data_IF_688909833101
#
_entry.id   IF_688909833101
#
_cell.length_a   1.000
_cell.length_b   1.000
_cell.length_c   1.000
_cell.angle_alpha   90.00
_cell.angle_beta   90.00
_cell.angle_gamma   90.00
#
_symmetry.space_group_name_H-M   'P 1'
#
loop_
_entity.id
_entity.type
_entity.pdbx_description
1 polymer ?
#
# COMPACT_ATOMS: atom_id res chain seq x y z
N UNK A 1 8.10 -64.62 -26.08
CA UNK A 1 7.98 -64.29 -25.11
C UNK A 1 9.45 -63.38 -24.52
N UNK A 2 10.84 -63.41 -25.22
CA UNK A 2 11.71 -62.28 -25.21
C UNK A 2 11.66 -61.09 -25.40
N UNK A 3 11.07 -61.13 -26.61
CA UNK A 3 10.89 -60.45 -27.86
C UNK A 3 9.91 -59.40 -27.36
N UNK A 4 8.95 -59.58 -26.83
CA UNK A 4 7.95 -58.71 -26.14
C UNK A 4 8.34 -57.80 -24.89
N UNK A 5 9.06 -58.91 -24.20
CA UNK A 5 9.84 -58.33 -22.89
C UNK A 5 10.81 -57.18 -23.05
N UNK A 6 11.28 -57.15 -24.16
CA UNK A 6 12.81 -56.07 -24.57
C UNK A 6 11.83 -55.07 -25.19
N UNK A 7 10.87 -55.52 -26.26
CA UNK A 7 9.77 -54.29 -26.66
C UNK A 7 9.07 -53.00 -25.22
N UNK A 8 8.33 -54.12 -24.30
CA UNK A 8 7.88 -53.56 -23.45
C UNK A 8 9.29 -52.52 -22.56
N UNK A 9 10.12 -53.37 -22.06
CA UNK A 9 10.72 -52.66 -21.71
C UNK A 9 11.72 -51.17 -22.29
N UNK A 10 11.52 -51.23 -23.47
CA UNK A 10 11.94 -50.32 -24.24
C UNK A 10 11.18 -48.97 -24.78
N UNK A 11 9.69 -48.92 -24.42
CA UNK A 11 8.76 -48.60 -24.33
C UNK A 11 8.54 -47.70 -22.92
N UNK A 12 8.91 -48.45 -22.00
CA UNK A 12 8.44 -47.90 -20.57
C UNK A 12 9.83 -47.09 -20.36
N UNK A 13 11.17 -47.34 -21.06
CA UNK A 13 12.01 -46.42 -20.79
C UNK A 13 12.01 -45.37 -21.52
N UNK A 14 11.43 -45.57 -22.88
CA UNK A 14 10.57 -43.99 -23.76
C UNK A 14 10.21 -43.09 -23.25
N UNK A 15 9.22 -43.89 -22.23
CA UNK A 15 8.17 -43.08 -21.48
C UNK A 15 8.34 -42.17 -20.49
N UNK A 16 9.58 -42.88 -19.53
CA UNK A 16 10.84 -41.99 -18.78
C UNK A 16 11.06 -41.50 -19.02
N UNK A 17 11.71 -41.18 -20.14
CA UNK A 17 12.20 -39.93 -20.46
C UNK A 17 11.92 -38.81 -21.38
N UNK A 18 10.45 -39.17 -21.61
CA UNK A 18 9.61 -38.19 -22.23
C UNK A 18 9.17 -37.45 -21.13
N UNK A 19 8.65 -38.22 -19.82
CA UNK A 19 8.22 -37.77 -18.81
C UNK A 19 9.06 -36.57 -18.13
N UNK A 20 10.58 -36.87 -18.30
CA UNK A 20 11.52 -36.47 -17.60
C UNK A 20 11.89 -35.12 -18.29
N UNK A 21 11.85 -35.05 -19.67
CA UNK A 21 12.16 -34.04 -20.40
C UNK A 21 10.48 -32.88 -20.19
N UNK A 22 9.47 -33.48 -20.07
CA UNK A 22 8.18 -32.59 -19.73
C UNK A 22 8.24 -31.73 -18.71
N UNK A 23 8.78 -32.49 -17.34
CA UNK A 23 8.87 -32.16 -16.66
C UNK A 23 10.14 -30.80 -16.16
N UNK A 24 11.13 -31.65 -17.20
CA UNK A 24 12.22 -30.47 -16.90
C UNK A 24 11.98 -29.29 -17.84
N UNK A 25 10.99 -29.20 -18.89
CA UNK A 25 10.27 -28.36 -19.35
C UNK A 25 9.30 -27.31 -18.33
N UNK A 26 8.68 -27.84 -18.00
CA UNK A 26 7.80 -27.15 -17.03
C UNK A 26 8.36 -26.16 -16.16
N UNK A 27 9.99 -26.92 -15.14
CA UNK A 27 10.53 -26.17 -14.43
C UNK A 27 11.25 -25.07 -15.14
N UNK A 28 11.77 -25.12 -16.23
CA UNK A 28 12.66 -24.63 -16.88
C UNK A 28 11.46 -23.17 -17.21
N UNK A 29 10.41 -23.48 -17.89
CA UNK A 29 9.24 -22.55 -17.92
C UNK A 29 8.68 -21.89 -16.90
N UNK A 30 8.43 -22.12 -15.64
CA UNK A 30 8.20 -21.82 -14.05
C UNK A 30 9.37 -20.77 -13.72
N UNK A 31 10.69 -20.86 -14.07
CA UNK A 31 11.72 -20.56 -13.62
C UNK A 31 11.82 -19.28 -14.25
N UNK A 32 12.04 -19.35 -15.87
CA UNK A 32 11.48 -18.10 -16.69
C UNK A 32 10.49 -16.99 -16.58
N UNK A 33 9.10 -17.66 -16.07
CA UNK A 33 8.31 -16.97 -15.57
C UNK A 33 8.56 -16.18 -14.10
N UNK A 34 8.91 -16.89 -13.14
CA UNK A 34 9.24 -16.08 -11.79
C UNK A 34 10.48 -14.97 -12.40
N UNK A 35 11.26 -15.14 -13.29
CA UNK A 35 12.49 -14.18 -13.88
C UNK A 35 11.96 -12.83 -14.63
N UNK A 36 10.71 -13.02 -15.02
CA UNK A 36 9.72 -11.64 -15.95
C UNK A 36 9.52 -11.30 -14.59
N UNK A 37 8.90 -11.92 -14.11
CA UNK A 37 7.94 -11.29 -12.65
C UNK A 37 9.05 -10.21 -12.16
N UNK A 38 10.03 -10.96 -11.83
CA UNK A 38 11.36 -10.08 -10.92
C UNK A 38 11.19 -8.99 -11.30
N UNK A 39 11.81 -9.12 -12.81
CA UNK A 39 12.07 -7.94 -13.93
C UNK A 39 11.42 -7.07 -14.01
N UNK A 40 10.26 -7.51 -14.12
CA UNK A 40 8.54 -6.42 -14.22
C UNK A 40 8.92 -5.66 -12.85
N UNK A 41 8.65 -6.30 -11.46
CA UNK A 41 8.78 -5.81 -10.13
C UNK A 41 9.48 -4.38 -9.70
N UNK A 42 11.06 -5.38 -10.36
CA UNK A 42 11.88 -4.15 -10.22
C UNK A 42 12.12 -2.33 -10.93
N UNK A 43 11.58 -3.03 -12.49
CA UNK A 43 11.28 -2.30 -13.48
C UNK A 43 10.07 -1.09 -13.16
N UNK A 44 9.15 -1.72 -12.58
CA UNK A 44 7.71 -1.00 -11.58
C UNK A 44 8.25 -0.04 -10.87
N UNK A 45 9.38 -0.40 -9.61
CA UNK A 45 10.29 -0.32 -8.64
C UNK A 45 11.01 0.95 -9.16
N UNK A 46 11.48 1.17 -10.42
CA UNK A 46 12.83 2.33 -10.44
C UNK A 46 11.93 3.07 -11.19
N UNK A 47 10.77 3.01 -11.87
CA UNK A 47 9.70 3.76 -12.47
C UNK A 47 9.41 4.91 -11.11
N UNK A 48 9.10 4.58 -10.38
CA UNK A 48 8.58 5.22 -8.92
C UNK A 48 9.76 5.77 -8.83
N UNK A 49 10.44 5.65 -8.52
CA UNK A 49 12.04 6.29 -7.70
C UNK A 49 11.94 7.07 -8.64
N UNK A 50 12.15 7.28 -10.15
CA UNK A 50 12.35 8.31 -11.48
C UNK A 50 11.16 9.29 -11.05
N UNK A 51 10.29 8.54 -11.12
CA UNK A 51 8.99 9.53 -10.68
C UNK A 51 9.09 10.78 -9.62
N UNK A 52 10.11 9.88 -8.67
CA UNK A 52 9.90 11.02 -7.32
C UNK A 52 8.62 10.68 -6.80
N UNK A 53 8.02 9.57 -6.69
CA UNK A 53 6.82 9.32 -5.90
C UNK A 53 7.34 8.46 -4.41
N UNK A 54 6.44 8.11 -3.20
CA UNK A 54 6.77 7.36 -2.37
C UNK A 54 6.85 5.72 -3.31
N UNK A 55 7.38 4.72 -2.73
CA UNK A 55 7.55 3.45 -3.48
C UNK A 55 7.84 2.75 -2.88
N UNK A 56 7.44 1.58 -2.15
CA UNK A 56 7.56 0.41 -1.37
C UNK A 56 9.04 0.05 -1.69
N UNK A 57 9.45 -0.06 0.39
CA UNK A 57 10.60 -0.22 0.89
C UNK A 57 11.08 1.11 0.93
N UNK A 58 10.63 2.07 0.83
CA UNK A 58 11.25 3.43 0.87
C UNK A 58 11.28 3.74 2.50
N UNK A 59 12.22 4.66 3.30
CA UNK A 59 11.99 5.13 4.53
C UNK A 59 10.57 5.84 4.48
N UNK A 60 9.72 5.43 5.63
CA UNK A 60 8.83 6.93 5.91
C UNK A 60 9.64 7.67 6.10
N UNK A 61 10.65 8.47 6.67
CA UNK A 61 11.54 9.52 7.28
C UNK A 61 11.33 10.46 5.72
N UNK A 62 11.42 9.53 4.52
CA UNK A 62 11.61 10.40 3.44
C UNK A 62 10.40 10.58 2.47
N UNK A 63 9.59 10.27 2.73
CA UNK A 63 8.02 10.36 2.21
C UNK A 63 7.98 12.20 2.00
N UNK A 64 7.89 12.86 2.51
CA UNK A 64 7.74 13.98 2.57
C UNK A 64 8.67 14.70 1.37
N UNK A 65 10.21 14.03 1.34
CA UNK A 65 11.29 14.50 0.65
C UNK A 65 11.03 14.47 -0.84
N UNK A 66 9.87 13.78 -1.74
CA UNK A 66 9.66 13.08 -2.54
C UNK A 66 9.05 14.60 -3.21
N UNK A 67 10.03 14.41 -4.73
CA UNK A 67 9.91 15.54 -5.39
C UNK A 67 8.11 15.59 -6.61
N UNK A 68 7.53 14.39 -6.59
CA UNK A 68 6.22 14.70 -6.79
C UNK A 68 5.26 15.18 -6.63
N UNK A 69 4.87 14.80 -4.79
CA UNK A 69 4.27 14.98 -3.73
C UNK A 69 4.22 15.76 -2.69
N UNK A 70 5.82 15.80 -2.74
CA UNK A 70 6.01 16.90 -1.67
C UNK A 70 5.42 16.61 0.18
N UNK A 71 4.76 17.33 0.47
CA UNK A 71 4.71 16.85 1.97
C UNK A 71 3.28 16.15 1.98
N UNK A 72 3.19 15.41 2.63
CA UNK A 72 1.53 14.62 2.89
C UNK A 72 0.65 15.76 3.09
N UNK A 73 -0.91 15.75 2.80
CA UNK A 73 -1.78 16.73 3.47
C UNK A 73 -2.25 15.80 4.93
N UNK A 74 -2.28 14.75 5.01
CA UNK A 74 -2.60 13.97 6.54
C UNK A 74 -1.97 12.98 6.65
N UNK A 75 -2.04 12.72 8.20
CA UNK A 75 -1.54 11.37 8.39
C UNK A 75 -2.48 10.47 9.39
N UNK A 76 -2.66 8.86 9.64
CA UNK A 76 -3.40 8.85 10.28
C UNK A 76 -2.43 6.91 10.77
N UNK A 77 -2.66 7.35 12.37
CA UNK A 77 -1.75 6.03 12.55
C UNK A 77 -3.27 5.09 12.79
N UNK A 78 -2.89 3.65 12.90
CA UNK A 78 -3.85 2.74 12.70
C UNK A 78 -3.24 1.38 13.15
N UNK A 79 -4.09 0.38 13.55
CA UNK A 79 -3.28 -1.32 13.97
C UNK A 79 -4.02 -2.13 12.48
N UNK A 80 -2.61 -2.48 12.07
CA UNK A 80 -3.14 -4.21 11.56
C UNK A 80 -3.43 -4.82 12.22
N UNK A 81 -4.15 -5.78 11.65
CA UNK A 81 -3.99 -7.55 12.51
C UNK A 81 -4.01 -8.49 11.57
N UNK A 82 -2.63 -9.23 12.14
CA UNK A 82 -2.05 -10.18 11.00
C UNK A 82 -1.64 -11.34 11.71
N UNK A 83 -2.18 -12.58 11.20
CA UNK A 83 -1.30 -14.08 11.93
C UNK A 83 -0.20 -14.03 12.84
N UNK A 84 0.79 -13.21 12.64
CA UNK A 84 1.58 -13.50 13.17
C UNK A 84 1.61 -11.92 14.10
N UNK A 85 0.78 -11.51 14.06
CA UNK A 85 0.56 -10.48 15.60
C UNK A 85 -0.38 -8.89 15.09
N UNK A 86 0.01 -8.00 15.85
CA UNK A 86 -1.27 -6.22 15.89
C UNK A 86 0.23 -5.41 15.52
N UNK A 87 0.05 -5.03 14.47
CA UNK A 87 1.06 -3.65 14.22
C UNK A 87 0.40 -2.66 13.74
N UNK A 88 1.55 -1.49 14.40
CA UNK A 88 0.84 -0.09 14.12
C UNK A 88 1.46 -0.03 12.89
N UNK A 89 0.26 0.71 11.82
CA UNK A 89 0.62 1.50 11.06
C UNK A 89 0.66 2.76 10.93
N UNK A 90 0.98 3.28 9.65
CA UNK A 90 1.00 5.40 9.84
C UNK A 90 0.37 5.10 8.27
N UNK A 91 -0.81 5.72 7.83
CA UNK A 91 -1.15 6.39 6.67
C UNK A 91 -1.11 7.54 6.40
N UNK A 92 -0.61 8.08 4.88
CA UNK A 92 0.17 9.32 4.26
C UNK A 92 -0.96 9.58 3.49
N UNK A 93 -1.70 10.89 3.68
CA UNK A 93 -2.62 11.17 2.30
C UNK A 93 -1.91 12.05 1.54
N UNK A 94 -2.33 12.06 0.07
CA UNK A 94 -1.75 13.64 -0.76
C UNK A 94 -3.56 14.12 -1.57
N UNK A 95 -3.41 15.09 -1.15
CA UNK A 95 -4.94 15.40 -1.63
C UNK A 95 -4.75 16.59 -3.24
N UNK A 96 -5.26 16.84 -3.80
CA UNK A 96 -5.48 17.62 -4.90
C UNK A 96 -7.02 18.94 -4.61
N UNK A 97 -8.28 18.36 -3.60
CA UNK A 97 -8.86 19.20 -3.12
C UNK A 97 -9.32 18.61 -1.93
N UNK A 98 -10.22 19.39 -0.94
CA UNK A 98 -10.17 18.95 0.28
C UNK A 98 -10.79 17.41 0.93
N UNK A 99 -11.20 16.38 -0.11
CA UNK A 99 -11.91 15.67 0.48
C UNK A 99 -10.90 14.52 -0.16
N UNK A 100 -10.79 14.48 -1.65
CA UNK A 100 -10.22 13.01 -2.36
C UNK A 100 -8.70 12.64 -2.24
N UNK A 101 -7.83 11.94 -1.83
CA UNK A 101 -6.98 11.44 -1.82
C UNK A 101 -5.87 11.43 -2.99
N UNK A 102 -5.36 11.89 -3.73
CA UNK A 102 -4.68 11.59 -4.92
C UNK A 102 -3.70 10.07 -4.84
N UNK A 103 -2.93 10.31 -3.68
CA UNK A 103 -2.40 9.17 -3.59
C UNK A 103 -2.07 8.90 -2.26
N UNK A 104 -1.76 7.73 -1.59
CA UNK A 104 -1.83 6.69 0.09
C UNK A 104 -0.35 6.35 -0.09
N UNK A 105 0.26 5.99 0.81
CA UNK A 105 1.07 5.30 1.42
C UNK A 105 1.16 4.96 2.51
N UNK A 106 1.13 3.37 3.23
CA UNK A 106 1.05 3.15 4.61
C UNK A 106 2.35 1.90 4.86
N UNK A 107 2.92 2.85 6.35
CA UNK A 107 4.31 2.12 6.48
C UNK A 107 3.99 2.13 7.60
N UNK A 108 4.83 1.06 8.16
CA UNK A 108 5.02 -0.01 9.00
C UNK A 108 6.43 -0.37 9.68
N UNK A 109 6.87 -0.34 10.41
CA UNK A 109 8.44 -0.53 10.88
C UNK A 109 9.65 0.28 10.46
N UNK A 110 8.81 1.78 10.15
CA UNK A 110 9.76 2.84 9.36
C UNK A 110 9.67 3.06 7.92
N UNK A 111 9.30 2.00 7.62
CA UNK A 111 8.80 2.02 6.00
C UNK A 111 7.95 1.66 5.25
N UNK A 112 7.78 2.37 4.09
CA UNK A 112 6.49 2.01 2.92
C UNK A 112 6.15 1.20 2.85
N UNK A 113 5.64 -0.05 3.26
CA UNK A 113 4.72 -1.33 2.53
C UNK A 113 3.62 -0.93 1.59
N UNK A 114 2.75 -0.26 1.33
CA UNK A 114 2.08 -0.32 0.47
C UNK A 114 1.78 1.33 0.32
N UNK A 115 1.52 0.96 -1.40
CA UNK A 115 1.20 2.49 -1.96
C UNK A 115 -0.24 2.30 -2.76
N UNK A 116 -1.08 3.67 -2.87
CA UNK A 116 -2.11 3.34 -3.68
C UNK A 116 -2.33 4.83 -4.59
N UNK A 117 -2.55 5.18 -5.55
CA UNK A 117 -2.73 5.77 -6.96
C UNK A 117 -4.14 6.07 -6.90
N UNK A 118 -4.79 7.28 -7.21
CA UNK A 118 -6.50 7.09 -7.41
C UNK A 118 -6.26 7.62 -8.78
N UNK A 119 -6.70 6.83 -9.94
CA UNK A 119 -5.82 6.72 -11.06
C UNK A 119 -6.79 7.78 -11.44
N UNK A 120 -8.23 8.49 -11.48
CA UNK A 120 -8.48 9.57 -12.05
C UNK A 120 -7.70 10.51 -12.30
N UNK A 121 -6.53 11.02 -11.32
CA UNK A 121 -5.75 11.67 -11.42
C UNK A 121 -4.51 11.54 -12.40
N UNK A 122 -3.88 10.67 -12.28
CA UNK A 122 -2.49 9.62 -12.98
C UNK A 122 -2.51 9.70 -14.26
N UNK A 123 -1.25 9.42 -14.69
CA UNK A 123 -1.24 8.78 -16.08
C UNK A 123 0.01 7.79 -16.26
N UNK A 124 -0.02 6.85 -15.55
CA UNK A 124 1.19 5.80 -15.06
C UNK A 124 1.75 6.26 -13.51
N UNK A 125 2.90 6.69 -13.79
CA UNK A 125 3.88 7.84 -12.97
C UNK A 125 3.88 9.47 -12.67
N UNK A 126 3.05 9.75 -13.65
CA UNK A 126 2.60 10.92 -13.88
C UNK A 126 1.55 11.88 -13.23
N UNK A 127 1.71 12.54 -12.44
CA UNK A 127 0.46 13.20 -11.81
C UNK A 127 0.08 14.29 -12.54
N UNK A 128 -1.74 14.48 -12.36
CA UNK A 128 -1.79 15.30 -13.76
C UNK A 128 -2.47 16.53 -13.41
N UNK A 129 -2.33 16.60 -12.08
CA UNK A 129 -3.25 17.84 -11.09
C UNK A 129 -2.37 17.87 -10.09
N UNK A 130 -2.11 19.19 -9.23
CA UNK A 130 -1.23 19.99 -8.40
C UNK A 130 -1.98 19.32 -7.47
N UNK A 131 -0.82 18.81 -6.13
CA UNK A 131 -1.07 18.58 -4.88
C UNK A 131 -1.37 19.99 -4.01
N UNK A 132 -2.59 19.98 -3.62
CA UNK A 132 -2.79 20.59 -2.50
C UNK A 132 -2.77 20.22 -0.94
N UNK A 133 -2.29 21.38 -0.18
CA UNK A 133 -2.77 21.02 0.97
C UNK A 133 -4.21 21.42 1.58
N UNK A 134 -5.21 19.83 2.24
CA UNK A 134 -6.04 20.10 2.43
C UNK A 134 -6.19 21.56 3.64
N UNK A 135 -7.10 22.67 3.02
CA UNK A 135 -7.60 23.14 4.39
C UNK A 135 -8.26 22.43 5.63
N UNK A 136 -7.30 21.48 6.57
CA UNK A 136 -7.95 21.15 7.71
C UNK A 136 -8.09 22.18 8.27
N UNK A 137 -8.68 22.67 9.12
CA UNK A 137 -8.89 23.23 10.19
C UNK A 137 -7.87 23.18 11.01
N UNK A 138 -6.88 24.13 11.48
CA UNK A 138 -5.91 23.48 12.09
C UNK A 138 -6.84 23.18 13.77
N UNK A 139 -7.08 22.65 13.92
CA UNK A 139 -8.48 22.60 15.43
C UNK A 139 -7.81 21.02 15.95
N UNK A 140 -7.38 20.39 14.96
CA UNK A 140 -6.53 18.98 15.82
C UNK A 140 -5.34 19.51 15.64
N UNK A 141 -4.89 20.09 16.90
CA UNK A 141 -3.87 20.08 17.80
C UNK A 141 -2.82 18.98 18.09
N UNK A 142 -2.18 18.05 17.20
CA UNK A 142 -1.11 17.24 17.69
C UNK A 142 -0.18 18.18 19.16
N UNK A 143 -0.37 17.96 20.03
CA UNK A 143 0.34 19.21 21.08
C UNK A 143 0.15 20.15 21.60
N UNK A 144 -0.75 20.14 21.51
CA UNK A 144 -1.27 21.71 22.53
C UNK A 144 -2.44 21.17 23.51
N UNK A 145 -1.93 21.23 24.78
CA UNK A 145 -2.81 21.02 26.26
C UNK A 145 -4.16 22.09 26.40
N UNK A 146 -4.87 21.99 24.98
CA UNK A 146 -6.24 22.46 25.19
C UNK A 146 -7.32 20.85 24.48
N UNK A 147 -8.01 21.02 25.59
CA UNK A 147 -9.41 19.98 25.39
C UNK A 147 -10.31 20.42 24.24
N UNK A 148 -10.66 19.17 23.17
CA UNK A 148 -11.56 19.34 22.85
C UNK A 148 -12.52 19.58 23.36
N UNK A 149 -13.08 20.05 24.62
CA UNK A 149 -13.83 20.20 25.25
C UNK A 149 -14.41 21.83 25.40
N UNK A 150 -13.03 22.32 25.12
CA UNK A 150 -13.19 23.69 24.99
C UNK A 150 -13.95 24.38 23.71
N UNK A 151 -13.95 23.75 22.26
CA UNK A 151 -14.12 24.40 21.48
C UNK A 151 -15.47 23.93 20.56
N UNK A 152 -16.25 22.75 21.55
CA UNK A 152 -17.72 22.26 21.40
C UNK A 152 -17.94 22.08 22.82
N UNK A 153 -19.29 22.46 23.17
CA UNK A 153 -20.33 22.07 24.01
C UNK A 153 -20.30 20.62 23.97
N UNK A 154 -20.76 20.11 23.39
CA UNK A 154 -20.78 18.20 23.34
C UNK A 154 -20.85 17.56 22.35
N UNK A 155 -20.44 16.35 22.31
CA UNK A 155 -19.58 15.58 21.59
C UNK A 155 -20.36 15.47 20.14
N UNK A 156 -22.19 15.66 20.21
CA UNK A 156 -22.98 16.08 18.71
C UNK A 156 -22.55 17.03 18.18
N UNK A 157 -22.04 17.87 18.45
CA UNK A 157 -21.42 18.95 17.56
C UNK A 157 -20.30 18.80 17.25
N UNK A 158 -19.38 18.32 17.63
CA UNK A 158 -18.14 18.00 17.35
C UNK A 158 -18.22 16.76 16.13
N UNK A 159 -18.89 15.79 16.29
CA UNK A 159 -19.33 14.87 15.42
C UNK A 159 -20.16 15.58 13.89
N UNK A 160 -21.19 16.27 14.34
CA UNK A 160 -21.74 17.01 13.42
C UNK A 160 -21.01 18.00 12.05
N UNK A 161 -20.15 19.09 12.68
CA UNK A 161 -19.20 19.55 11.75
C UNK A 161 -17.81 19.07 11.39
N UNK A 162 -17.51 17.88 11.85
CA UNK A 162 -16.26 16.75 11.90
C UNK A 162 -16.55 15.07 10.94
N UNK A 163 -18.01 15.27 10.30
CA UNK A 163 -18.49 14.03 10.28
C UNK A 163 -17.57 13.11 9.23
N UNK A 164 -16.66 13.96 8.45
CA UNK A 164 -16.17 13.19 7.54
C UNK A 164 -14.54 12.85 8.10
N UNK A 165 -14.69 13.13 9.93
CA UNK A 165 -13.13 12.70 10.25
C UNK A 165 -13.73 11.67 10.97
N UNK A 166 -14.81 11.41 11.31
CA UNK A 166 -15.18 10.43 12.00
C UNK A 166 -15.88 9.29 11.89
N UNK A 167 -15.76 7.83 11.52
CA UNK A 167 -16.79 6.51 11.23
C UNK A 167 -17.82 6.61 11.23
N UNK A 168 -17.95 6.97 13.09
CA UNK A 168 -19.61 7.47 13.81
C UNK A 168 -19.10 8.19 14.89
N UNK A 169 -20.68 8.30 15.18
CA UNK A 169 -20.57 9.20 16.55
C UNK A 169 -19.97 8.80 17.71
N UNK A 170 -19.50 7.35 17.91
CA UNK A 170 -19.28 6.61 19.22
C UNK A 170 -17.63 7.13 19.11
N UNK A 171 -16.88 7.36 17.81
CA UNK A 171 -15.13 7.53 17.55
C UNK A 171 -15.17 9.41 18.31
N UNK A 172 -16.28 9.83 17.71
CA UNK A 172 -16.49 11.01 18.44
C UNK A 172 -16.77 11.46 19.61
N UNK A 173 -17.44 11.02 20.70
CA UNK A 173 -17.75 10.55 22.20
C UNK A 173 -16.36 10.36 22.81
N UNK A 174 -15.56 9.32 21.91
CA UNK A 174 -14.13 8.96 23.18
C UNK A 174 -13.26 9.87 22.56
N UNK A 175 -13.14 10.84 21.78
CA UNK A 175 -11.97 11.87 21.60
C UNK A 175 -12.71 12.95 22.42
N UNK A 176 -13.84 13.26 22.79
CA UNK A 176 -14.75 14.40 23.15
C UNK A 176 -14.11 13.85 24.76
N UNK A 177 -14.45 12.66 25.43
CA UNK A 177 -14.23 11.94 26.83
C UNK A 177 -12.54 12.42 27.05
N UNK A 178 -11.74 11.69 26.14
CA UNK A 178 -9.88 11.68 26.69
C UNK A 178 -9.34 12.72 26.32
N UNK A 179 -10.17 13.55 25.34
CA UNK A 179 -8.64 15.01 24.99
C UNK A 179 -8.64 16.27 25.15
#
# INVERSE_FOLDING_TARGET
NRQQIAAQQAAEQEKREQEEQRAEQARLEEEAKQLRQQEEREAALQAEKDAGIPYIGMPESSIDATRTLGTHGMAKSGWAYKKDGTFKQMTYYWYTNKRTPIFTAVCQDGKVIETQKNDGYWSGNTLLVPVVKPDIPTTFHSGSSGSVREDYDNPEDLYEDNRDWYDDEDEAWDEWENG
#
